data_IF_869564069522
#
_entry.id   IF_869564069522
#
_cell.length_a   1.000
_cell.length_b   1.000
_cell.length_c   1.000
_cell.angle_alpha   90.00
_cell.angle_beta   90.00
_cell.angle_gamma   90.00
#
_symmetry.space_group_name_H-M   'P 1'
#
loop_
_entity.id
_entity.type
_entity.pdbx_description
1 polymer ?
#
# COMPACT_ATOMS: atom_id res chain seq x y z
N UNK A 1 14.28 28.50 -19.40
CA UNK A 1 14.08 27.53 -18.25
C UNK A 1 12.22 27.18 -17.96
N UNK A 2 11.56 26.16 -19.15
CA UNK A 2 10.94 25.76 -18.97
C UNK A 2 10.23 24.21 -19.80
N UNK A 3 11.29 23.20 -19.42
CA UNK A 3 11.30 22.01 -19.46
C UNK A 3 11.03 21.57 -18.22
N UNK A 4 11.75 21.54 -16.88
CA UNK A 4 11.62 20.59 -15.91
C UNK A 4 10.42 20.65 -14.85
N UNK A 5 9.54 21.44 -15.48
CA UNK A 5 7.59 21.09 -14.92
C UNK A 5 7.54 20.06 -15.57
N UNK A 6 7.17 20.33 -16.91
CA UNK A 6 6.77 19.23 -17.98
C UNK A 6 6.83 17.74 -17.67
N UNK A 7 8.20 17.82 -17.14
CA UNK A 7 8.69 15.82 -16.60
C UNK A 7 7.95 15.73 -15.44
N UNK A 8 8.17 16.50 -14.17
CA UNK A 8 7.34 16.72 -12.83
C UNK A 8 5.65 16.11 -13.06
N UNK A 9 5.18 16.79 -13.74
CA UNK A 9 3.62 16.63 -13.81
C UNK A 9 3.56 15.56 -14.71
N UNK A 10 3.92 14.86 -16.17
CA UNK A 10 4.06 13.17 -15.98
C UNK A 10 4.03 12.40 -15.58
N UNK A 11 5.11 12.38 -14.70
CA UNK A 11 5.89 11.23 -13.57
C UNK A 11 4.96 11.07 -12.49
N UNK A 12 4.05 12.04 -12.30
CA UNK A 12 3.21 12.29 -11.11
C UNK A 12 2.15 11.42 -11.26
N UNK A 13 1.52 12.25 -12.62
CA UNK A 13 0.63 11.32 -13.28
C UNK A 13 0.70 9.57 -13.79
N UNK A 14 1.85 9.32 -14.19
CA UNK A 14 2.13 7.75 -14.00
C UNK A 14 2.28 7.18 -12.99
N UNK A 15 3.28 7.73 -12.18
CA UNK A 15 2.76 7.24 -9.95
C UNK A 15 1.70 6.53 -10.30
N UNK A 16 0.19 7.63 -10.42
CA UNK A 16 -0.81 7.89 -9.49
C UNK A 16 -1.33 6.44 -10.59
N UNK A 17 -1.28 6.51 -12.08
CA UNK A 17 -1.71 5.31 -12.58
C UNK A 17 -1.27 3.60 -12.24
N UNK A 18 0.20 3.80 -11.82
CA UNK A 18 0.75 2.89 -11.55
C UNK A 18 0.57 2.36 -10.29
N UNK A 19 0.00 3.01 -9.50
CA UNK A 19 -0.14 2.57 -7.46
C UNK A 19 -1.66 1.55 -7.83
N UNK A 20 -2.38 2.69 -8.92
CA UNK A 20 -3.53 2.10 -9.12
C UNK A 20 -3.51 0.51 -9.92
N UNK A 21 -2.94 0.50 -10.38
CA UNK A 21 -2.89 -1.08 -11.42
C UNK A 21 -3.13 -1.51 -10.97
N UNK A 22 -2.24 -2.52 -9.91
CA UNK A 22 -2.21 -3.32 -8.38
C UNK A 22 -3.55 -3.25 -7.86
N UNK A 23 -4.22 -2.53 -7.36
CA UNK A 23 -5.14 -2.48 -6.56
C UNK A 23 -6.67 -2.70 -7.13
N UNK A 24 -6.83 -1.76 -8.69
CA UNK A 24 -7.72 -2.14 -9.87
C UNK A 24 -7.40 -3.92 -10.73
N UNK A 25 -6.18 -4.62 -10.34
CA UNK A 25 -6.10 -5.90 -10.76
C UNK A 25 -6.49 -6.80 -9.47
N UNK A 26 -6.56 -6.68 -8.36
CA UNK A 26 -6.63 -7.20 -7.32
C UNK A 26 -7.81 -6.90 -6.96
N UNK A 27 -9.29 -5.97 -7.46
CA UNK A 27 -10.51 -5.81 -7.24
C UNK A 27 -10.98 -7.05 -8.11
N UNK A 28 -10.45 -6.88 -9.58
CA UNK A 28 -10.79 -7.54 -10.84
C UNK A 28 -10.60 -8.98 -10.42
N UNK A 29 -9.23 -9.48 -10.20
CA UNK A 29 -9.43 -10.67 -9.37
C UNK A 29 -10.43 -11.03 -8.40
N UNK A 30 -10.58 -10.44 -7.41
CA UNK A 30 -11.75 -10.74 -6.54
C UNK A 30 -12.94 -10.45 -6.98
N UNK A 31 -13.16 -9.95 -7.88
CA UNK A 31 -15.04 -9.93 -8.42
C UNK A 31 -15.02 -11.31 -9.19
N UNK A 32 -14.23 -12.02 -9.82
CA UNK A 32 -13.78 -12.96 -10.86
C UNK A 32 -13.83 -14.19 -9.87
N UNK A 33 -13.06 -13.95 -8.50
CA UNK A 33 -12.83 -15.66 -7.63
C UNK A 33 -15.02 -15.58 -6.95
N UNK A 34 -14.82 -13.80 -6.11
CA UNK A 34 -16.23 -13.94 -5.53
C UNK A 34 -17.49 -14.53 -6.72
N UNK A 35 -17.48 -13.98 -7.78
CA UNK A 35 -18.79 -15.08 -8.57
C UNK A 35 -18.53 -16.04 -9.02
N UNK A 36 -17.43 -16.86 -9.13
CA UNK A 36 -16.84 -18.15 -9.36
C UNK A 36 -16.95 -19.29 -8.20
N UNK A 37 -16.36 -18.84 -7.47
CA UNK A 37 -16.50 -19.80 -6.08
C UNK A 37 -17.03 -18.99 -4.87
N UNK A 38 -17.80 -18.06 -4.99
CA UNK A 38 -18.58 -17.23 -3.63
C UNK A 38 -17.67 -16.94 -2.66
N UNK A 39 -18.26 -16.44 -1.33
CA UNK A 39 -18.10 -16.16 -0.16
C UNK A 39 -17.05 -16.54 0.20
N UNK A 40 -17.27 -17.77 1.14
CA UNK A 40 -15.92 -18.89 1.05
C UNK A 40 -14.52 -18.83 0.68
N UNK A 41 -14.99 -18.85 -0.74
CA UNK A 41 -13.62 -19.08 -1.53
C UNK A 41 -12.86 -18.10 -1.61
N UNK A 42 -13.66 -17.28 -1.72
CA UNK A 42 -12.96 -15.34 -1.72
C UNK A 42 -12.77 -14.98 -0.18
N UNK A 43 -13.09 -15.63 0.66
CA UNK A 43 -12.33 -15.77 2.20
C UNK A 43 -11.38 -16.39 1.88
N UNK A 44 -11.27 -17.46 2.04
CA UNK A 44 -10.23 -18.52 2.03
C UNK A 44 -8.49 -18.03 0.85
N UNK A 45 -9.66 -17.24 -0.10
CA UNK A 45 -8.00 -16.60 -1.09
C UNK A 45 -7.64 -15.50 -0.14
N UNK A 46 -8.64 -14.70 0.48
CA UNK A 46 -7.76 -13.36 1.15
C UNK A 46 -7.22 -13.73 2.53
N UNK A 47 -6.94 -14.47 3.30
CA UNK A 47 -6.52 -15.42 4.15
C UNK A 47 -5.21 -15.81 3.61
N UNK A 48 -5.53 -16.34 2.75
CA UNK A 48 -3.74 -17.40 1.67
C UNK A 48 -2.89 -15.95 1.22
N UNK A 49 -4.13 -15.14 0.50
CA UNK A 49 -2.79 -14.19 -0.14
C UNK A 49 -2.09 -13.13 1.22
N UNK A 50 -3.06 -12.78 2.59
CA UNK A 50 -2.46 -12.31 3.46
C UNK A 50 -0.97 -13.00 3.88
N UNK A 51 -1.33 -14.26 4.66
CA UNK A 51 -0.23 -15.03 4.51
C UNK A 51 1.15 -14.53 3.63
N UNK A 52 1.14 -14.65 2.71
CA UNK A 52 2.04 -14.74 1.63
C UNK A 52 2.59 -13.23 1.77
N UNK A 53 1.20 -12.47 1.80
CA UNK A 53 1.52 -10.70 1.84
C UNK A 53 2.74 -10.87 2.89
N UNK A 54 2.40 -11.03 4.55
CA UNK A 54 3.05 -10.60 5.34
C UNK A 54 4.50 -11.60 5.59
N UNK A 55 4.42 -12.79 4.93
CA UNK A 55 5.76 -13.21 4.78
C UNK A 55 6.84 -12.79 4.14
N UNK A 56 6.30 -12.36 3.14
CA UNK A 56 7.15 -11.53 1.79
C UNK A 56 7.74 -9.74 2.65
N UNK A 57 6.22 -9.70 3.47
CA UNK A 57 6.99 -7.91 4.10
C UNK A 57 8.12 -8.69 4.86
N UNK A 58 7.19 -9.88 6.32
CA UNK A 58 8.64 -10.46 7.32
C UNK A 58 10.18 -11.23 6.78
N UNK A 59 10.05 -10.85 5.59
CA UNK A 59 11.02 -11.67 4.74
C UNK A 59 12.33 -10.60 4.15
N UNK A 60 11.57 -9.54 3.53
CA UNK A 60 11.90 -8.14 3.52
C UNK A 60 13.11 -7.21 3.57
N UNK A 61 13.03 -7.95 4.98
CA UNK A 61 14.11 -6.94 6.47
C UNK A 61 14.26 -5.93 6.03
N UNK A 62 13.23 -4.93 5.28
CA UNK A 62 13.65 -3.49 4.55
C UNK A 62 14.44 -3.46 3.37
N UNK A 63 14.85 -4.20 2.93
CA UNK A 63 15.45 -4.54 2.02
C UNK A 63 15.80 -3.44 0.96
N UNK A 64 13.96 -3.08 0.74
CA UNK A 64 13.73 -2.65 -0.73
C UNK A 64 14.37 -0.98 -0.25
N UNK A 65 14.02 -0.38 0.84
CA UNK A 65 14.27 0.91 1.31
C UNK A 65 15.96 1.02 1.66
N UNK A 66 17.11 0.16 2.11
CA UNK A 66 17.65 -0.30 1.57
C UNK A 66 19.01 0.05 0.20
N UNK A 67 18.02 -0.68 -0.52
CA UNK A 67 18.33 -0.78 -2.33
C UNK A 67 18.03 0.67 -2.45
N UNK A 68 17.10 0.76 -2.73
CA UNK A 68 16.69 2.74 -2.91
C UNK A 68 17.49 3.36 -2.53
N UNK A 69 17.69 3.78 -1.45
CA UNK A 69 18.80 4.26 -0.81
C UNK A 69 20.46 4.21 -1.36
N UNK A 70 20.74 3.32 -1.08
CA UNK A 70 21.96 2.89 -2.22
C UNK A 70 22.27 3.20 -3.41
N UNK A 71 21.20 3.13 -4.11
CA UNK A 71 21.27 3.38 -6.11
C UNK A 71 20.62 4.74 -5.93
N UNK A 72 19.90 5.66 -5.24
CA UNK A 72 20.19 6.73 -5.08
C UNK A 72 20.84 7.85 -5.27
N UNK A 73 21.65 7.24 -3.95
CA UNK A 73 23.11 8.08 -4.15
C UNK A 73 24.58 7.52 -4.45
N UNK A 74 23.96 6.81 -6.03
CA UNK A 74 25.31 6.29 -6.70
C UNK A 74 25.74 5.42 -6.40
N UNK A 75 25.62 4.72 -5.24
CA UNK A 75 26.83 4.14 -4.31
C UNK A 75 26.89 2.62 -5.09
N UNK A 76 25.59 1.94 -5.33
CA UNK A 76 25.15 0.65 -5.97
C UNK A 76 24.91 0.91 -7.43
N UNK A 77 25.95 0.42 -8.11
CA UNK A 77 25.70 0.40 -10.08
C UNK A 77 24.22 -0.51 -9.76
N UNK A 78 23.51 -0.23 -11.06
CA UNK A 78 22.34 -1.19 -11.15
C UNK A 78 22.31 -2.61 -11.14
N UNK A 79 24.04 -3.15 -12.23
CA UNK A 79 24.75 -4.17 -12.04
C UNK A 79 24.90 -4.85 -10.38
N UNK A 80 25.46 -3.97 -9.47
CA UNK A 80 25.46 -4.11 -8.75
C UNK A 80 24.32 -4.70 -7.56
N UNK A 81 23.19 -3.54 -7.32
CA UNK A 81 22.28 -3.40 -7.23
C UNK A 81 21.01 -5.01 -7.39
N UNK A 82 21.13 -5.07 -8.89
CA UNK A 82 20.33 -6.29 -9.60
C UNK A 82 21.07 -7.44 -8.91
N UNK A 83 22.16 -7.60 -9.25
CA UNK A 83 23.11 -9.09 -8.63
C UNK A 83 22.40 -9.54 -6.90
N UNK A 84 22.87 -8.72 -5.67
CA UNK A 84 22.58 -8.34 -4.59
C UNK A 84 21.20 -8.67 -4.15
N UNK A 85 20.28 -7.76 -4.87
CA UNK A 85 18.97 -7.74 -4.15
C UNK A 85 18.25 -9.05 -5.16
N UNK A 86 18.51 -9.87 -5.98
CA UNK A 86 17.65 -10.64 -6.71
C UNK A 86 18.59 -12.36 -5.65
N UNK A 87 19.59 -12.46 -5.83
CA UNK A 87 19.99 -13.29 -4.60
C UNK A 87 19.46 -13.40 -3.10
N UNK A 88 19.53 -11.89 -2.71
CA UNK A 88 19.08 -11.46 -1.28
C UNK A 88 17.57 -11.90 -1.68
N UNK A 89 16.81 -11.56 -2.65
CA UNK A 89 15.36 -11.64 -3.10
C UNK A 89 14.67 -13.23 -2.66
N UNK A 90 15.54 -14.13 -3.67
CA UNK A 90 15.34 -15.60 -3.31
C UNK A 90 15.83 -16.31 -2.18
N UNK A 91 16.88 -16.09 -1.52
CA UNK A 91 17.21 -16.41 -0.16
C UNK A 91 16.13 -16.16 0.78
N UNK A 92 15.75 -14.38 0.73
CA UNK A 92 15.09 -14.19 2.35
C UNK A 92 13.54 -15.07 1.97
N UNK A 93 13.09 -15.14 0.80
CA UNK A 93 11.98 -15.40 -0.01
C UNK A 93 11.55 -16.67 0.68
N UNK A 94 12.48 -17.33 0.73
CA UNK A 94 12.70 -18.70 0.79
C UNK A 94 12.07 -19.47 2.10
N UNK A 95 13.36 -18.17 3.09
CA UNK A 95 13.02 -17.91 4.66
C UNK A 95 12.32 -17.95 4.77
N UNK A 96 10.88 -16.34 4.58
CA UNK A 96 9.78 -16.04 4.66
C UNK A 96 8.66 -17.08 4.03
N UNK A 97 9.09 -17.93 2.86
CA UNK A 97 7.95 -19.11 2.71
C UNK A 97 8.11 -19.66 3.71
N UNK A 98 9.08 -20.24 4.19
CA UNK A 98 9.16 -21.84 5.06
C UNK A 98 8.84 -21.00 6.34
N UNK A 99 9.30 -19.60 6.88
CA UNK A 99 8.38 -19.19 8.37
C UNK A 99 7.04 -18.86 8.04
N UNK A 100 6.27 -18.58 6.74
CA UNK A 100 4.65 -18.53 6.73
C UNK A 100 4.30 -19.67 6.36
N UNK A 101 4.93 -20.97 6.15
CA UNK A 101 4.83 -22.58 6.19
C UNK A 101 4.49 -22.96 7.72
N UNK A 102 5.41 -22.57 8.64
CA UNK A 102 5.21 -22.77 10.02
C UNK A 102 4.15 -22.10 10.74
N UNK A 103 3.99 -20.79 9.84
CA UNK A 103 2.76 -19.56 10.80
C UNK A 103 1.36 -20.65 10.44
N UNK A 104 1.42 -21.03 9.04
CA UNK A 104 0.15 -21.74 8.44
C UNK A 104 0.11 -22.95 9.42
N UNK A 105 1.12 -23.81 9.39
CA UNK A 105 1.06 -24.94 10.38
C UNK A 105 0.75 -25.07 11.55
N UNK A 106 0.80 -24.38 12.28
CA UNK A 106 0.55 -23.38 13.98
C UNK A 106 -0.79 -23.50 13.65
N UNK A 107 -0.98 -22.45 12.98
CA UNK A 107 -2.77 -22.08 12.82
C UNK A 107 -3.59 -23.17 12.28
N UNK A 108 -3.17 -24.31 11.95
CA UNK A 108 -3.85 -24.70 11.06
C UNK A 108 -5.18 -25.31 11.46
N UNK A 109 -5.18 -25.47 12.94
CA UNK A 109 -6.42 -25.98 14.02
C UNK A 109 -7.46 -25.11 13.89
N UNK A 110 -6.91 -23.56 13.73
CA UNK A 110 -7.99 -22.70 14.02
C UNK A 110 -8.15 -21.55 12.85
N UNK A 111 -6.95 -21.43 12.71
CA UNK A 111 -7.44 -20.14 11.41
C UNK A 111 -7.91 -20.75 9.92
N UNK A 112 -7.16 -21.62 9.76
CA UNK A 112 -6.54 -22.66 8.48
C UNK A 112 -7.13 -24.19 8.24
N UNK A 113 -8.25 -24.14 9.64
CA UNK A 113 -8.85 -25.64 9.77
C UNK A 113 -9.15 -26.46 8.73
N UNK A 114 -9.53 -25.93 7.40
CA UNK A 114 -10.82 -26.40 6.21
C UNK A 114 -9.76 -26.42 5.37
N UNK A 115 -8.44 -25.70 5.02
CA UNK A 115 -7.49 -25.64 4.05
C UNK A 115 -6.50 -26.78 4.42
N UNK A 116 -6.20 -27.53 2.64
CA UNK A 116 -5.31 -27.64 2.60
C UNK A 116 -4.12 -27.66 2.22
N UNK A 117 -2.89 -27.98 2.85
CA UNK A 117 -1.50 -27.38 2.81
C UNK A 117 -0.82 -27.27 1.81
N UNK A 118 -1.05 -27.96 0.24
CA UNK A 118 -1.08 -27.58 -0.93
C UNK A 118 -1.83 -26.44 -1.07
N UNK A 119 -2.62 -25.51 -1.05
CA UNK A 119 -2.86 -24.68 -1.23
C UNK A 119 -1.89 -23.08 -0.07
N UNK A 120 -1.68 -23.71 1.00
CA UNK A 120 -1.20 -22.54 1.23
C UNK A 120 0.72 -22.35 0.67
N UNK A 121 1.02 -23.69 0.37
CA UNK A 121 2.31 -23.95 -0.22
C UNK A 121 2.44 -23.31 -1.86
N UNK A 122 1.46 -23.43 -2.16
CA UNK A 122 1.16 -22.65 -3.57
C UNK A 122 1.16 -21.00 -3.46
N UNK A 123 0.46 -20.51 -2.28
CA UNK A 123 0.60 -19.40 -2.14
C UNK A 123 1.69 -18.37 -1.90
N UNK A 124 2.67 -19.50 -1.06
CA UNK A 124 3.97 -19.09 -0.52
C UNK A 124 4.93 -18.98 -1.07
N UNK A 125 5.00 -20.03 -2.81
CA UNK A 125 5.55 -20.11 -3.55
C UNK A 125 5.44 -18.68 -4.50
N UNK A 126 4.96 -17.76 -4.31
CA UNK A 126 4.94 -16.98 -4.81
C UNK A 126 5.84 -15.77 -4.16
N UNK A 127 6.37 -16.06 -2.80
CA UNK A 127 6.93 -15.12 -2.10
C UNK A 127 8.39 -14.70 -2.41
N UNK A 128 9.21 -15.67 -2.63
CA UNK A 128 10.94 -15.64 -3.20
C UNK A 128 11.13 -14.58 -4.93
N UNK A 129 9.97 -15.23 -5.64
CA UNK A 129 9.61 -14.52 -6.58
C UNK A 129 9.16 -12.99 -6.47
N UNK A 130 8.42 -12.94 -5.66
CA UNK A 130 7.62 -11.41 -5.51
C UNK A 130 8.58 -10.57 -4.79
N UNK A 131 9.53 -11.25 -3.67
CA UNK A 131 10.67 -10.30 -3.26
C UNK A 131 11.04 -10.07 -4.61
N UNK A 132 12.11 -10.27 -5.35
CA UNK A 132 12.87 -10.18 -6.83
C UNK A 132 12.25 -9.35 -7.75
N UNK A 133 10.89 -9.25 -7.42
CA UNK A 133 10.01 -8.35 -8.43
C UNK A 133 9.92 -7.09 -7.67
N UNK A 134 9.81 -6.84 -5.90
CA UNK A 134 9.82 -5.79 -5.06
C UNK A 134 11.55 -4.92 -5.55
N UNK A 135 12.59 -5.86 -5.39
CA UNK A 135 13.66 -5.03 -5.62
C UNK A 135 14.06 -4.72 -7.00
N UNK A 136 13.54 -5.11 -7.68
CA UNK A 136 13.48 -4.74 -9.17
C UNK A 136 12.81 -2.71 -9.28
N UNK A 137 11.68 -3.11 -8.48
CA UNK A 137 10.82 -2.26 -8.39
C UNK A 137 11.66 -0.90 -7.61
N UNK A 138 12.01 -1.16 -6.79
CA UNK A 138 12.91 -0.24 -5.89
C UNK A 138 14.07 0.06 -7.07
N UNK A 139 14.84 -0.65 -7.69
CA UNK A 139 16.13 -0.27 -8.68
C UNK A 139 15.61 1.00 -9.36
N UNK A 140 14.29 0.49 -10.19
CA UNK A 140 13.73 1.30 -11.45
C UNK A 140 13.06 2.88 -10.86
N UNK A 141 12.76 2.85 -9.66
CA UNK A 141 12.34 3.98 -9.09
C UNK A 141 13.22 4.73 -8.49
N UNK A 142 14.18 4.07 -8.15
CA UNK A 142 15.62 4.94 -7.38
C UNK A 142 16.25 5.24 -8.23
N UNK A 143 16.37 4.88 -9.71
CA UNK A 143 16.55 5.36 -10.99
C UNK A 143 16.08 5.98 -11.48
N UNK A 144 14.95 6.60 -11.42
CA UNK A 144 13.47 7.66 -11.86
C UNK A 144 13.17 7.22 -13.44
N UNK A 145 13.32 5.23 -13.21
CA UNK A 145 12.84 5.03 -14.71
C UNK A 145 11.35 4.16 -14.21
N UNK A 146 10.44 5.61 -14.51
CA UNK A 146 9.36 5.23 -14.46
C UNK A 146 8.53 4.82 -15.60
N UNK A 147 9.10 4.57 -16.95
CA UNK A 147 8.40 4.01 -17.70
C UNK A 147 8.64 2.24 -17.71
N UNK A 148 9.97 2.00 -17.14
CA UNK A 148 10.25 0.67 -16.46
C UNK A 148 9.26 0.07 -15.28
N UNK A 149 9.15 0.58 -14.51
CA UNK A 149 8.41 0.87 -13.31
C UNK A 149 6.87 0.71 -13.53
N UNK A 150 6.36 1.25 -14.52
CA UNK A 150 5.66 0.87 -15.14
C UNK A 150 5.05 -0.13 -16.03
N UNK A 151 5.88 -0.85 -16.47
CA UNK A 151 6.04 -1.92 -17.58
C UNK A 151 5.78 -2.83 -16.60
N UNK A 152 6.68 -3.09 -15.35
CA UNK A 152 6.95 -4.07 -14.16
C UNK A 152 5.46 -4.11 -13.38
N UNK A 153 4.99 -2.85 -13.03
CA UNK A 153 3.83 -3.03 -12.26
C UNK A 153 2.95 -3.67 -13.18
N UNK A 154 2.46 -3.64 -14.57
CA UNK A 154 1.38 -3.58 -15.38
C UNK A 154 2.13 -5.13 -15.65
N UNK A 155 2.99 -5.63 -15.96
CA UNK A 155 2.96 -7.13 -16.17
C UNK A 155 2.70 -8.19 -15.32
N UNK A 156 3.37 -8.02 -14.07
CA UNK A 156 2.96 -8.24 -12.38
C UNK A 156 0.97 -8.50 -12.76
N UNK A 157 0.54 -7.34 -12.57
CA UNK A 157 -0.73 -7.10 -12.58
C UNK A 157 -2.11 -7.75 -13.13
N UNK A 158 -1.25 -7.60 -14.99
CA UNK A 158 -2.14 -8.31 -15.88
C UNK A 158 -2.01 -9.47 -16.08
N UNK A 159 -0.45 -10.07 -15.45
CA UNK A 159 -0.51 -11.84 -14.89
C UNK A 159 -1.27 -11.97 -13.89
N UNK A 160 -1.43 -11.68 -12.66
CA UNK A 160 -2.30 -11.76 -11.69
C UNK A 160 -3.68 -12.10 -12.16
N UNK A 161 -4.17 -11.22 -12.95
CA UNK A 161 -5.53 -11.14 -13.31
C UNK A 161 -5.69 -12.39 -14.78
N UNK A 162 -5.30 -11.84 -15.90
CA UNK A 162 -4.89 -13.32 -16.79
C UNK A 162 -5.03 -14.23 -16.31
N UNK A 163 -4.07 -15.22 -15.67
CA UNK A 163 -3.35 -16.40 -15.03
C UNK A 163 -4.52 -17.01 -14.13
N UNK A 164 -4.71 -15.97 -13.00
CA UNK A 164 -5.68 -16.62 -11.88
C UNK A 164 -7.47 -16.57 -12.06
N UNK A 165 -7.66 -15.47 -13.06
CA UNK A 165 -8.69 -14.88 -13.06
C UNK A 165 -9.09 -15.71 -14.04
N UNK A 166 -8.47 -16.63 -15.33
CA UNK A 166 -8.71 -17.88 -16.12
C UNK A 166 -8.78 -19.13 -15.66
N UNK A 167 -7.37 -19.22 -14.97
CA UNK A 167 -8.14 -20.64 -14.35
C UNK A 167 -8.55 -20.96 -12.72
N UNK A 168 -9.71 -20.00 -12.19
CA UNK A 168 -10.46 -20.22 -11.21
C UNK A 168 -11.35 -20.80 -12.06
N UNK A 169 -11.64 -20.97 -13.36
CA UNK A 169 -13.27 -21.40 -13.62
C UNK A 169 -13.11 -22.41 -13.87
N UNK A 170 -11.80 -23.87 -14.42
CA UNK A 170 -11.77 -24.78 -14.19
C UNK A 170 -11.66 -25.30 -12.93
N UNK A 171 -10.47 -24.49 -12.37
CA UNK A 171 -9.51 -25.26 -11.05
C UNK A 171 -9.84 -24.16 -9.77
N UNK A 172 -11.12 -23.66 -9.26
CA UNK A 172 -11.63 -22.84 -8.49
C UNK A 172 -10.58 -21.96 -7.88
N UNK A 173 -10.09 -22.23 -6.32
CA UNK A 173 -9.26 -21.57 -5.16
C UNK A 173 -8.14 -22.03 -5.94
N UNK A 174 -7.82 -23.50 -6.12
CA UNK A 174 -6.14 -23.65 -6.59
C UNK A 174 -5.97 -22.46 -8.04
N UNK A 175 -6.85 -22.63 -8.93
CA UNK A 175 -6.72 -21.91 -9.99
C UNK A 175 -6.29 -20.46 -9.64
N UNK A 176 -7.07 -19.57 -8.90
CA UNK A 176 -6.63 -18.70 -8.61
C UNK A 176 -5.40 -17.94 -7.75
N UNK A 177 -5.30 -19.01 -6.97
CA UNK A 177 -3.80 -19.24 -6.41
C UNK A 177 -2.66 -19.44 -7.23
N UNK A 178 -2.67 -20.29 -8.31
CA UNK A 178 -1.46 -19.99 -9.26
C UNK A 178 -1.07 -18.69 -9.83
N UNK A 179 -2.56 -17.97 -10.11
CA UNK A 179 -1.87 -16.01 -10.63
C UNK A 179 -1.29 -15.89 -9.46
N UNK A 180 -0.95 -16.38 -8.35
CA UNK A 180 0.45 -15.59 -7.17
C UNK A 180 1.45 -15.79 -7.73
N UNK A 181 1.91 -16.96 -8.08
CA UNK A 181 3.48 -17.55 -8.21
C UNK A 181 4.09 -17.01 -9.38
N UNK A 182 2.83 -17.27 -10.95
CA UNK A 182 2.76 -16.98 -11.97
C UNK A 182 2.93 -15.44 -12.49
N UNK A 183 2.26 -14.67 -11.47
CA UNK A 183 2.49 -12.73 -11.22
C UNK A 183 3.59 -12.72 -11.05
N UNK A 184 4.26 -12.93 -9.78
CA UNK A 184 5.50 -12.77 -8.98
C UNK A 184 6.61 -13.38 -10.02
N UNK A 185 6.93 -14.43 -10.82
CA UNK A 185 7.72 -15.11 -11.79
C UNK A 185 7.85 -14.19 -12.96
N UNK A 186 6.60 -13.82 -13.12
CA UNK A 186 6.68 -12.64 -14.44
C UNK A 186 7.41 -11.50 -14.35
N UNK A 187 6.30 -11.57 -13.41
CA UNK A 187 6.96 -9.88 -12.71
C UNK A 187 8.80 -9.87 -12.46
N UNK A 188 9.34 -10.17 -11.54
CA UNK A 188 10.77 -11.10 -11.88
C UNK A 188 11.41 -11.29 -12.86
N UNK A 189 10.89 -11.86 -13.76
CA UNK A 189 11.66 -11.98 -14.89
C UNK A 189 11.54 -10.42 -15.84
N UNK A 190 10.56 -10.08 -16.05
CA UNK A 190 10.35 -8.51 -16.53
C UNK A 190 11.48 -7.62 -15.69
N UNK A 191 11.25 -7.62 -14.54
CA UNK A 191 12.71 -6.58 -14.27
C UNK A 191 13.85 -7.64 -14.19
N UNK A 192 14.13 -8.60 -14.02
CA UNK A 192 15.37 -8.96 -14.93
C UNK A 192 15.93 -8.02 -16.17
N UNK A 193 15.23 -8.42 -17.24
CA UNK A 193 14.98 -7.84 -18.83
C UNK A 193 15.24 -5.95 -18.78
N UNK A 194 14.36 -5.69 -17.29
CA UNK A 194 14.61 -4.11 -17.67
C UNK A 194 15.69 -3.92 -16.84
N UNK A 195 16.63 -4.33 -15.92
CA UNK A 195 17.72 -4.13 -15.25
C UNK A 195 18.61 -4.91 -16.06
N UNK A 196 18.74 -5.47 -16.60
CA UNK A 196 19.57 -5.80 -17.60
C UNK A 196 20.02 -4.71 -19.09
N UNK A 197 18.99 -4.14 -19.42
CA UNK A 197 19.19 -2.71 -20.30
C UNK A 197 19.78 -1.49 -19.46
N UNK A 198 19.05 -1.78 -18.68
CA UNK A 198 19.64 -0.40 -17.73
C UNK A 198 21.12 -0.53 -17.29
N UNK A 199 21.64 -2.19 -16.79
CA UNK A 199 23.07 -1.93 -16.24
C UNK A 199 23.81 -1.08 -17.51
N UNK A 200 23.91 -1.73 -18.54
CA UNK A 200 24.34 -1.21 -19.86
C UNK A 200 24.18 -0.19 -20.09
N UNK A 201 23.67 0.41 -19.76
CA UNK A 201 23.34 2.18 -19.55
C UNK A 201 24.13 3.24 -18.73
N UNK A 202 24.20 1.97 -17.53
CA UNK A 202 24.70 2.96 -16.50
C UNK A 202 25.91 2.94 -16.62
N UNK A 203 26.53 4.31 -16.19
CA UNK A 203 27.70 4.99 -15.76
C UNK A 203 28.82 5.05 -14.15
N UNK A 204 27.46 4.72 -12.92
CA UNK A 204 28.16 4.56 -12.33
C UNK A 204 29.23 3.11 -11.83
N UNK A 205 30.31 3.35 -11.45
CA UNK A 205 31.30 2.28 -10.82
C UNK A 205 31.06 1.96 -9.92
N UNK A 206 31.21 0.28 -9.93
CA UNK A 206 30.70 -0.53 -8.88
C UNK A 206 32.16 -0.10 -7.87
N UNK A 207 31.85 -0.36 -6.14
CA UNK A 207 32.70 -0.01 -5.71
C UNK A 207 32.16 0.80 -4.39
N UNK A 208 31.32 1.23 -3.74
CA UNK A 208 30.95 2.27 -2.65
C UNK A 208 30.22 1.33 -1.53
N UNK A 209 28.99 0.69 -2.31
CA UNK A 209 28.03 0.22 -1.84
C UNK A 209 28.35 -1.29 -1.00
N UNK A 210 27.63 -1.58 0.14
CA UNK A 210 27.30 -2.68 0.46
C UNK A 210 26.16 -3.42 1.08
N UNK A 211 25.60 -4.83 1.01
CA UNK A 211 24.37 -4.95 1.64
C UNK A 211 24.07 -4.98 2.64
N UNK A 212 25.44 -5.43 3.79
CA UNK A 212 25.22 -5.11 5.50
C UNK A 212 24.44 -3.86 5.67
N UNK A 213 24.81 -2.42 4.61
CA UNK A 213 24.69 -1.14 4.47
C UNK A 213 23.39 -1.18 4.28
N UNK A 214 23.05 -1.84 3.32
CA UNK A 214 21.49 -1.29 2.69
C UNK A 214 20.46 -2.03 3.87
N UNK A 215 20.80 -3.22 4.33
CA UNK A 215 20.20 -4.24 5.58
C UNK A 215 19.70 -2.87 6.33
N UNK A 216 21.25 -2.56 7.26
CA UNK A 216 21.46 -1.94 8.11
C UNK A 216 20.34 -0.74 8.17
N UNK A 217 20.33 0.27 6.93
CA UNK A 217 19.43 1.18 6.71
C UNK A 217 18.24 0.60 6.79
N UNK A 218 17.70 -0.52 5.82
CA UNK A 218 16.50 -0.70 5.24
C UNK A 218 15.45 -1.11 6.98
N UNK A 219 16.60 -1.71 8.09
CA UNK A 219 15.85 -1.98 9.35
C UNK A 219 15.14 -1.22 10.36
N UNK A 220 15.57 0.05 9.87
CA UNK A 220 15.39 1.25 10.76
C UNK A 220 13.63 1.74 10.24
N UNK A 221 13.81 1.44 9.14
CA UNK A 221 12.68 1.91 8.06
C UNK A 221 11.52 0.51 8.31
N UNK A 222 12.26 -0.56 8.46
CA UNK A 222 11.33 -1.82 8.69
C UNK A 222 10.34 -1.96 9.78
N UNK A 223 10.71 -1.98 10.85
CA UNK A 223 10.02 -2.16 12.42
C UNK A 223 8.65 -1.25 12.67
N UNK A 224 9.29 -0.05 11.82
CA UNK A 224 8.20 0.94 11.83
C UNK A 224 7.11 0.55 10.81
N UNK A 225 7.03 0.19 9.73
CA UNK A 225 6.40 -0.35 8.45
C UNK A 225 5.97 -1.81 8.88
N UNK A 226 6.36 -2.57 9.45
CA UNK A 226 5.72 -3.83 10.13
C UNK A 226 5.26 -3.46 11.10
N UNK A 227 5.00 -2.43 12.26
CA UNK A 227 3.87 -2.36 13.17
C UNK A 227 2.84 -1.80 12.49
N UNK A 228 2.89 -1.23 11.48
CA UNK A 228 1.94 -0.27 10.91
C UNK A 228 1.05 -1.34 10.00
N UNK A 229 1.74 -2.57 8.96
CA UNK A 229 1.23 -3.66 8.26
C UNK A 229 0.46 -4.34 9.03
N UNK A 230 0.55 -4.55 10.00
CA UNK A 230 0.24 -5.59 11.10
C UNK A 230 -0.96 -5.32 11.68
N UNK A 231 -1.07 -3.43 11.77
CA UNK A 231 -2.44 -2.82 12.83
C UNK A 231 -3.29 -2.63 11.13
N UNK A 232 -2.70 -3.05 10.24
CA UNK A 232 -3.91 -3.02 8.39
C UNK A 232 -4.08 -4.29 8.31
N UNK A 233 -3.38 -5.48 8.32
CA UNK A 233 -3.91 -6.82 7.64
C UNK A 233 -3.92 -7.84 8.52
N UNK A 234 -3.71 -7.99 10.03
CA UNK A 234 -4.07 -8.70 11.29
C UNK A 234 -5.71 -8.83 11.31
N UNK A 235 -6.64 -8.34 11.33
CA UNK A 235 -7.90 -8.11 11.37
C UNK A 235 -8.27 -9.60 10.42
N UNK A 236 -7.71 -9.60 9.44
CA UNK A 236 -8.23 -10.86 8.16
C UNK A 236 -8.04 -12.22 9.03
N UNK A 237 -6.65 -12.30 9.66
CA UNK A 237 -5.90 -13.72 10.12
C UNK A 237 -6.99 -13.76 11.14
N UNK A 238 -6.94 -13.19 12.34
CA UNK A 238 -8.01 -13.08 13.41
C UNK A 238 -9.20 -13.39 13.10
N UNK A 239 -9.99 -12.64 11.98
CA UNK A 239 -11.71 -12.93 11.69
C UNK A 239 -11.10 -14.60 11.61
N UNK A 240 -10.43 -14.88 10.08
CA UNK A 240 -10.54 -16.09 9.85
C UNK A 240 -10.02 -17.41 11.34
N UNK A 241 -9.61 -16.61 12.25
CA UNK A 241 -9.94 -17.63 13.16
C UNK A 241 -10.58 -17.59 14.46
N UNK A 242 -11.56 -17.04 13.77
CA UNK A 242 -13.10 -16.87 14.98
C UNK A 242 -14.41 -17.03 14.21
N UNK A 243 -14.56 -16.08 13.11
CA UNK A 243 -15.32 -16.48 12.15
C UNK A 243 -15.14 -17.63 10.72
N UNK A 244 -16.53 -17.88 10.34
CA UNK A 244 -16.44 -18.46 8.61
C UNK A 244 -16.14 -17.82 7.95
N UNK A 245 -15.33 -18.63 6.84
CA UNK A 245 -14.16 -18.17 5.73
C UNK A 245 -15.56 -17.72 4.87
N UNK A 246 -16.97 -17.81 4.82
CA UNK A 246 -17.62 -16.44 4.35
C UNK A 246 -17.78 -15.20 5.10
N UNK A 247 -17.53 -15.02 6.19
CA UNK A 247 -18.02 -13.83 6.87
C UNK A 247 -15.60 -13.36 6.56
N UNK A 248 -14.85 -13.80 6.33
CA UNK A 248 -13.68 -13.20 6.45
C UNK A 248 -13.90 -12.65 4.45
N UNK A 249 -14.67 -13.79 3.57
CA UNK A 249 -15.20 -13.61 2.44
C UNK A 249 -15.71 -11.89 1.91
N UNK A 250 -16.39 -11.65 2.37
CA UNK A 250 -17.57 -10.24 2.88
C UNK A 250 -17.00 -9.10 2.89
N UNK A 251 -16.26 -9.85 4.57
CA UNK A 251 -15.18 -8.54 5.11
C UNK A 251 -13.93 -8.17 4.32
N UNK A 252 -13.28 -9.08 3.28
CA UNK A 252 -12.07 -8.69 2.52
C UNK A 252 -12.54 -8.20 1.06
N UNK A 253 -14.09 -8.25 0.67
CA UNK A 253 -14.85 -7.23 -0.51
C UNK A 253 -14.86 -5.95 0.01
N UNK A 254 -15.41 -5.55 1.64
CA UNK A 254 -15.67 -4.44 2.38
C UNK A 254 -14.31 -3.60 2.02
N UNK A 255 -13.27 -4.11 2.74
CA UNK A 255 -11.94 -3.88 2.62
C UNK A 255 -11.38 -3.46 1.47
N UNK A 256 -11.19 -4.18 0.26
CA UNK A 256 -11.29 -4.05 -0.91
C UNK A 256 -11.89 -2.93 -1.96
N UNK A 257 -13.26 -2.43 -1.55
CA UNK A 257 -13.55 -1.71 -1.90
C UNK A 257 -13.03 -0.21 -0.93
N UNK A 258 -13.17 0.13 0.19
CA UNK A 258 -12.88 1.33 0.95
C UNK A 258 -11.47 1.19 0.93
N UNK A 259 -10.74 0.57 0.12
CA UNK A 259 -8.78 0.55 0.27
C UNK A 259 -8.87 1.69 -0.87
N UNK A 260 -9.82 2.02 -1.29
CA UNK A 260 -9.81 3.24 -2.85
C UNK A 260 -9.74 4.63 -2.16
N UNK A 261 -9.87 4.66 -0.74
CA UNK A 261 -9.61 6.00 -0.02
C UNK A 261 -8.23 6.05 -0.09
N UNK A 262 -7.15 5.41 0.53
CA UNK A 262 -5.86 5.77 0.13
C UNK A 262 -5.11 5.94 -0.80
N UNK A 263 -5.55 6.04 -1.63
CA UNK A 263 -4.97 6.52 -3.24
C UNK A 263 -4.81 7.66 -2.78
N UNK A 264 -5.71 8.70 -2.99
CA UNK A 264 -5.52 9.75 -2.52
C UNK A 264 -4.42 10.36 -1.54
N UNK A 265 -5.12 10.13 -0.69
CA UNK A 265 -3.78 10.82 0.66
C UNK A 265 -2.47 9.81 0.75
N UNK A 266 -2.54 8.70 -0.43
CA UNK A 266 -0.85 8.54 -0.79
C UNK A 266 -0.21 8.92 -1.52
N UNK A 267 -1.01 9.49 -2.92
CA UNK A 267 -0.28 10.11 -4.00
C UNK A 267 0.07 11.42 -3.04
N UNK A 268 -0.79 12.34 -2.33
CA UNK A 268 -0.77 13.29 -2.01
C UNK A 268 0.63 13.21 -0.98
N UNK A 269 1.59 12.39 -0.34
CA UNK A 269 2.01 12.11 0.69
C UNK A 269 3.02 12.03 -0.32
N UNK A 270 3.36 11.31 -1.33
CA UNK A 270 4.87 11.54 -1.94
C UNK A 270 5.20 12.86 -2.66
N UNK A 271 4.19 13.68 -2.74
CA UNK A 271 4.39 14.78 -3.14
C UNK A 271 4.78 16.10 -1.79
N UNK A 272 4.35 15.60 -0.21
CA UNK A 272 4.19 16.50 0.48
C UNK A 272 5.52 16.26 1.15
N UNK A 273 6.17 14.83 1.28
CA UNK A 273 7.49 14.54 2.37
C UNK A 273 8.03 15.83 1.66
N UNK A 274 9.00 15.33 0.58
CA UNK A 274 9.81 16.08 -0.27
C UNK A 274 9.62 17.60 0.27
N UNK A 275 8.31 18.07 0.29
CA UNK A 275 8.16 19.54 -0.04
C UNK A 275 8.26 20.17 1.33
N UNK A 276 7.58 19.26 2.21
CA UNK A 276 7.60 19.69 3.60
C UNK A 276 9.24 19.80 4.01
N UNK A 277 9.98 18.92 3.90
CA UNK A 277 11.36 19.00 4.40
C UNK A 277 12.26 20.09 3.34
N UNK A 278 11.99 20.22 1.90
CA UNK A 278 12.92 21.19 1.52
C UNK A 278 12.22 22.82 2.30
N UNK A 279 11.18 23.00 2.48
CA UNK A 279 10.55 24.10 3.21
C UNK A 279 10.81 24.58 4.28
N UNK A 280 11.03 23.40 5.09
CA UNK A 280 12.13 23.68 6.48
C UNK A 280 13.34 23.95 6.30
N UNK A 281 14.16 23.63 5.44
CA UNK A 281 15.35 23.24 5.30
C UNK A 281 15.60 25.36 4.38
N UNK A 282 14.86 25.54 3.54
CA UNK A 282 14.44 26.85 3.63
C UNK A 282 14.01 28.23 4.60
N UNK A 283 13.35 27.45 5.47
CA UNK A 283 13.27 28.16 6.36
C UNK A 283 14.48 28.25 7.71
N UNK A 284 14.73 27.27 7.77
CA UNK A 284 16.71 27.24 8.65
C UNK A 284 17.44 27.82 7.86
N UNK A 285 17.94 28.30 6.70
CA UNK A 285 18.44 29.07 5.67
C UNK A 285 18.30 30.42 6.04
N UNK A 286 17.03 30.60 6.11
CA UNK A 286 16.71 32.15 6.27
C UNK A 286 15.94 32.72 5.11
N UNK A 287 15.87 31.74 4.03
CA UNK A 287 15.08 31.66 2.88
C UNK A 287 14.03 32.23 3.02
N UNK A 288 13.31 31.97 3.72
CA UNK A 288 11.38 32.01 3.56
C UNK A 288 11.72 32.18 5.53
N UNK A 289 10.28 33.13 5.73
CA UNK A 289 10.13 32.58 7.01
C UNK A 289 9.20 31.25 7.24
N UNK A 290 9.34 31.14 8.89
CA UNK A 290 9.47 30.14 9.95
C UNK A 290 7.24 29.95 9.52
N UNK A 291 6.51 31.10 9.47
CA UNK A 291 5.25 31.23 8.95
C UNK A 291 4.80 30.99 7.74
N UNK A 292 5.56 31.51 6.71
CA UNK A 292 5.42 31.20 5.35
C UNK A 292 5.54 29.10 5.37
N UNK A 293 6.54 28.39 6.33
CA UNK A 293 6.97 27.07 5.77
C UNK A 293 5.51 26.33 6.45
N UNK A 294 4.98 26.97 7.47
CA UNK A 294 3.62 26.38 7.98
C UNK A 294 2.97 26.91 7.52
N UNK A 295 2.17 27.85 6.81
CA UNK A 295 0.86 28.27 5.83
C UNK A 295 1.23 27.11 4.81
N UNK A 296 2.29 27.06 4.26
CA UNK A 296 2.19 25.86 3.22
C UNK A 296 2.50 24.54 3.24
N UNK A 297 2.67 23.93 4.62
CA UNK A 297 2.24 22.64 5.40
C UNK A 297 0.88 22.57 5.50
N UNK A 298 0.53 23.93 5.99
CA UNK A 298 -1.51 23.61 6.37
C UNK A 298 -2.03 23.61 5.16
N UNK A 299 -1.72 24.44 4.18
CA UNK A 299 -2.36 24.21 2.99
C UNK A 299 -2.56 23.25 2.37
N UNK A 300 -1.22 22.37 2.26
CA UNK A 300 -0.96 21.18 2.20
C UNK A 300 -1.84 19.77 2.29
N UNK A 301 -1.87 20.28 3.99
CA UNK A 301 -3.12 19.33 4.71
C UNK A 301 -4.25 20.08 4.16
N UNK A 302 -4.87 20.69 4.63
CA UNK A 302 -5.93 21.20 4.12
C UNK A 302 -6.53 20.37 2.52
N UNK A 303 -5.88 20.48 1.72
CA UNK A 303 -5.94 19.72 0.53
C UNK A 303 -5.98 18.43 0.52
N UNK A 304 -5.60 17.67 1.78
CA UNK A 304 -5.55 16.46 2.16
C UNK A 304 -6.92 16.32 3.00
N UNK A 305 -7.46 17.14 3.49
CA UNK A 305 -8.91 16.83 3.76
C UNK A 305 -9.91 17.37 2.81
N UNK A 306 -10.14 18.16 1.70
CA UNK A 306 -10.33 18.34 1.15
C UNK A 306 -10.91 16.93 0.00
N UNK A 307 -9.61 16.38 -0.19
CA UNK A 307 -10.08 14.97 -1.05
C UNK A 307 -10.26 13.93 -0.50
N UNK A 308 -10.73 14.15 1.02
CA UNK A 308 -11.36 13.00 1.98
C UNK A 308 -13.24 12.87 1.40
N UNK A 309 -13.57 14.33 0.74
CA UNK A 309 -14.47 14.44 0.18
C UNK A 309 -15.35 13.74 -0.88
N UNK A 310 -14.14 13.60 -1.91
CA UNK A 310 -14.51 12.83 -3.27
C UNK A 310 -14.28 11.61 -3.43
N UNK A 311 -13.22 11.39 -2.10
CA UNK A 311 -12.93 9.80 -1.72
C UNK A 311 -13.86 9.40 -1.37
N UNK A 312 -14.81 9.87 0.04
CA UNK A 312 -16.08 9.34 0.18
C UNK A 312 -17.16 8.87 -0.40
N UNK A 313 -17.40 9.58 -1.86
CA UNK A 313 -18.94 9.84 -2.50
C UNK A 313 -18.37 8.45 -3.38
N UNK A 314 -16.89 8.45 -3.51
CA UNK A 314 -16.04 7.43 -5.01
C UNK A 314 -16.62 5.99 -4.17
N UNK A 315 -16.19 5.81 -2.82
CA UNK A 315 -16.11 4.78 -1.96
C UNK A 315 -17.82 4.56 -1.83
N UNK A 316 -18.44 5.41 -1.41
CA UNK A 316 -20.23 4.86 -1.01
C UNK A 316 -21.11 4.57 -2.84
N UNK A 317 -20.20 5.34 -3.49
CA UNK A 317 -20.38 4.88 -4.77
C UNK A 317 -20.52 3.38 -5.12
N UNK A 318 -19.02 3.14 -5.01
CA UNK A 318 -18.76 1.54 -5.01
C UNK A 318 -19.24 0.84 -4.18
N UNK A 319 -19.58 0.91 -2.92
CA UNK A 319 -20.47 0.06 -1.94
C UNK A 319 -21.68 0.11 -2.71
N UNK A 320 -22.28 1.02 -2.71
CA UNK A 320 -23.84 0.54 -3.24
C UNK A 320 -23.98 0.46 -4.78
N UNK A 321 -22.95 0.32 -5.73
CA UNK A 321 -23.32 0.30 -6.83
C UNK A 321 -22.47 -1.19 -7.57
N UNK A 322 -21.19 -0.98 -7.01
CA UNK A 322 -20.31 -2.03 -7.56
C UNK A 322 -20.33 -3.13 -6.72
N UNK A 323 -20.89 -3.07 -5.45
CA UNK A 323 -20.87 -4.41 -4.91
C UNK A 323 -22.39 -5.06 -5.32
N UNK A 324 -23.61 -4.66 -5.69
CA UNK A 324 -24.05 -5.15 -6.35
C UNK A 324 -24.06 -6.04 -7.35
N UNK A 325 -23.70 -5.18 -8.02
CA UNK A 325 -23.47 -5.49 -10.04
C UNK A 325 -22.41 -6.07 -10.26
N UNK A 326 -21.07 -5.85 -9.27
CA UNK A 326 -19.75 -6.87 -9.64
C UNK A 326 -19.95 -8.27 -8.74
N UNK A 327 -19.91 -8.08 -7.39
CA UNK A 327 -19.97 -8.87 -6.45
C UNK A 327 -21.45 -10.00 -6.44
N UNK A 328 -22.66 -9.21 -7.19
CA UNK A 328 -23.73 -9.76 -6.83
C UNK A 328 -24.28 -10.03 -4.65
N UNK A 329 -25.46 -10.70 -4.86
CA UNK A 329 -26.52 -10.46 -3.84
C UNK A 329 -25.72 -11.40 -2.32
N UNK A 330 -24.55 -11.99 -2.85
CA UNK A 330 -24.31 -12.84 -1.43
C UNK A 330 -23.22 -12.07 -0.89
N UNK A 331 -23.05 -11.01 -1.19
CA UNK A 331 -21.96 -9.86 -0.65
C UNK A 331 -22.80 -8.89 -0.11
N UNK A 332 -23.98 -9.22 -0.02
CA UNK A 332 -24.93 -7.69 0.38
C UNK A 332 -24.33 -6.81 1.55
N UNK A 333 -23.94 -8.18 2.47
CA UNK A 333 -23.40 -7.68 4.13
C UNK A 333 -22.23 -6.69 3.86
N UNK A 334 -21.28 -6.73 2.90
CA UNK A 334 -20.21 -5.48 2.42
C UNK A 334 -20.30 -4.23 2.34
N UNK A 335 -21.39 -4.22 1.72
CA UNK A 335 -21.84 -2.81 2.04
C UNK A 335 -22.11 -2.04 3.03
N UNK A 336 -23.08 -2.92 3.75
CA UNK A 336 -22.78 -2.38 5.25
C UNK A 336 -21.37 -2.17 6.48
N UNK A 337 -20.87 -3.13 6.14
CA UNK A 337 -19.47 -3.36 6.55
C UNK A 337 -18.77 -2.29 6.11
N UNK A 338 -18.60 -1.72 4.88
CA UNK A 338 -18.34 -0.93 4.36
C UNK A 338 -18.83 0.42 4.24
N UNK A 339 -19.76 0.81 5.23
CA UNK A 339 -19.88 1.63 5.84
C UNK A 339 -20.04 1.99 6.98
N UNK A 340 -19.69 1.01 8.41
CA UNK A 340 -18.73 0.93 8.89
C UNK A 340 -17.51 1.07 9.12
N UNK A 341 -16.74 0.36 8.15
CA UNK A 341 -14.86 0.44 7.85
C UNK A 341 -14.83 2.30 7.51
N UNK A 342 -15.98 2.96 6.64
CA UNK A 342 -15.66 4.58 5.72
C UNK A 342 -15.44 5.39 6.89
N UNK A 343 -15.79 5.60 8.21
CA UNK A 343 -15.11 6.49 9.07
C UNK A 343 -13.86 6.75 9.04
N UNK A 344 -13.43 5.30 9.83
CA UNK A 344 -12.06 5.24 10.04
C UNK A 344 -10.87 4.99 8.98
N UNK A 345 -11.09 4.46 8.26
CA UNK A 345 -10.62 4.71 6.54
C UNK A 345 -10.41 6.50 6.12
N UNK A 346 -11.56 7.10 6.10
CA UNK A 346 -11.22 8.67 5.77
C UNK A 346 -10.24 9.72 6.91
N UNK A 347 -10.59 9.27 8.29
CA UNK A 347 -9.74 9.68 9.16
C UNK A 347 -8.45 9.12 8.89
N UNK A 348 -8.38 8.10 8.86
CA UNK A 348 -7.04 7.20 8.35
C UNK A 348 -5.74 7.99 7.00
N UNK A 349 -6.64 8.28 6.09
CA UNK A 349 -6.17 8.57 5.15
C UNK A 349 -5.86 10.66 5.57
N UNK A 350 -6.76 11.37 6.35
CA UNK A 350 -6.07 12.80 6.98
C UNK A 350 -4.90 12.12 7.44
N UNK A 351 -4.75 11.03 8.50
CA UNK A 351 -3.44 10.61 9.58
C UNK A 351 -2.58 10.59 8.93
N UNK A 352 -2.97 10.15 7.77
CA UNK A 352 -1.63 9.19 6.69
C UNK A 352 -1.08 10.73 5.86
N UNK A 353 -1.40 11.89 5.81
CA UNK A 353 -1.15 13.10 5.51
C UNK A 353 -0.39 13.61 6.38
N UNK A 354 -1.22 13.87 7.62
CA UNK A 354 -0.53 14.66 8.55
C UNK A 354 1.24 13.91 9.38
N UNK A 355 0.97 12.24 9.22
CA UNK A 355 2.19 11.57 9.25
C UNK A 355 3.28 12.18 8.46
N UNK A 356 2.76 12.36 6.92
CA UNK A 356 3.97 12.69 6.21
C UNK A 356 4.48 14.08 6.30
N UNK A 357 3.48 15.36 7.03
CA UNK A 357 3.89 16.37 7.38
C UNK A 357 5.01 16.10 8.63
N UNK A 358 4.80 16.06 9.47
CA UNK A 358 5.72 15.45 10.38
C UNK A 358 7.14 14.85 10.20
N UNK A 359 6.99 13.49 9.31
CA UNK A 359 8.32 13.01 8.83
C UNK A 359 9.23 14.17 8.29
N UNK A 360 8.51 15.04 7.20
CA UNK A 360 9.41 15.52 6.24
C UNK A 360 9.61 16.87 7.15
N UNK A 361 9.49 17.19 8.49
CA UNK A 361 9.89 18.44 9.34
C UNK A 361 10.63 17.15 10.25
N UNK A 362 11.33 16.28 9.42
CA UNK A 362 12.72 15.71 10.84
C UNK A 362 11.99 15.06 11.64
N UNK A 363 10.75 15.04 11.92
CA UNK A 363 10.87 14.07 13.10
C UNK A 363 10.35 12.60 12.90
N UNK A 364 10.57 11.84 12.22
CA UNK A 364 9.97 10.32 11.61
C UNK A 364 9.83 9.20 12.60
N UNK A 365 10.51 9.20 14.27
CA UNK A 365 10.29 8.44 15.27
C UNK A 365 8.54 9.08 15.85
N UNK A 366 7.94 9.88 15.81
CA UNK A 366 6.85 10.73 15.72
C UNK A 366 5.71 9.38 14.89
N UNK A 367 5.84 8.72 13.81
CA UNK A 367 5.56 8.07 13.07
C UNK A 367 5.39 6.44 13.65
N UNK A 368 6.78 6.21 13.89
CA UNK A 368 6.88 4.77 14.38
C UNK A 368 5.97 4.71 16.23
N UNK A 369 5.93 6.33 17.01
CA UNK A 369 5.20 6.13 18.03
C UNK A 369 3.98 6.03 17.97
N UNK A 370 3.16 6.70 16.66
CA UNK A 370 1.97 6.13 16.29
C UNK A 370 1.46 4.82 16.19
N UNK A 371 2.32 4.58 15.72
CA UNK A 371 2.29 2.61 15.49
C UNK A 371 2.26 1.94 16.27
N UNK A 372 3.44 2.17 17.48
CA UNK A 372 3.60 1.76 18.62
C UNK A 372 2.16 1.62 19.58
N UNK A 373 1.68 2.91 19.87
CA UNK A 373 0.45 3.16 20.50
C UNK A 373 -0.78 2.56 19.91
N UNK A 374 -0.92 2.70 18.47
CA UNK A 374 -2.29 2.39 17.53
C UNK A 374 -1.98 0.52 18.03
N UNK A 375 -1.10 0.13 17.29
CA UNK A 375 -1.26 -1.45 17.26
C UNK A 375 -1.33 -2.56 18.95
N UNK A 376 -1.15 -2.44 20.27
CA UNK A 376 -1.50 -2.93 20.98
C UNK A 376 -3.27 -2.93 21.60
N UNK A 377 -3.78 -1.74 21.16
CA UNK A 377 -4.97 -1.60 20.95
C UNK A 377 -6.02 -1.90 20.09
N UNK A 378 -5.11 -1.88 18.89
CA UNK A 378 -5.70 -2.15 17.52
C UNK A 378 -6.20 -3.48 17.98
N UNK A 379 -5.26 -4.48 18.13
CA UNK A 379 -5.30 -6.05 18.49
C UNK A 379 -6.10 -6.47 19.91
N UNK A 380 -6.20 -5.12 21.00
CA UNK A 380 -6.88 -5.34 22.05
C UNK A 380 -7.95 -5.50 21.68
N UNK A 381 -8.49 -4.57 20.64
CA UNK A 381 -10.25 -4.69 20.14
C UNK A 381 -10.61 -5.88 19.43
N UNK A 382 -9.11 -6.17 18.65
CA UNK A 382 -9.68 -7.13 17.52
C UNK A 382 -9.98 -8.75 18.49
N UNK A 383 -8.87 -8.79 19.27
CA UNK A 383 -9.54 -10.10 20.15
C UNK A 383 -10.52 -9.86 21.21
N UNK A 384 -11.15 -8.83 21.31
CA UNK A 384 -12.36 -8.22 22.12
C UNK A 384 -13.72 -8.33 21.19
N UNK A 385 -13.61 -7.53 20.07
CA UNK A 385 -14.29 -7.59 18.98
C UNK A 385 -15.04 -8.82 17.95
N UNK A 386 -14.14 -9.39 17.66
CA UNK A 386 -14.49 -10.29 16.69
C UNK A 386 -14.83 -11.87 17.38
N UNK A 387 -14.27 -12.16 18.87
CA UNK A 387 -14.98 -13.59 18.83
C UNK A 387 -16.58 -12.98 19.41
N UNK A 388 -16.86 -11.67 19.54
CA UNK A 388 -18.44 -11.57 19.83
C UNK A 388 -19.44 -10.63 18.95
N UNK A 389 -18.53 -10.90 17.61
CA UNK A 389 -19.30 -9.55 16.65
C UNK A 389 -19.16 -10.31 15.09
N UNK A 390 -18.02 -11.03 15.09
CA UNK A 390 -17.15 -11.44 13.72
C UNK A 390 -17.08 -10.76 12.92
N UNK A 391 -17.71 -10.79 11.85
CA UNK A 391 -16.85 -9.47 10.91
C UNK A 391 -17.40 -8.19 11.15
N UNK A 392 -18.54 -7.70 11.75
CA UNK A 392 -18.93 -6.32 12.73
C UNK A 392 -18.24 -6.07 13.63
N UNK A 393 -17.29 -7.28 14.34
CA UNK A 393 -16.28 -7.18 15.18
C UNK A 393 -15.23 -6.16 14.66
N UNK A 394 -15.00 -7.11 13.26
CA UNK A 394 -13.51 -6.39 13.08
C UNK A 394 -13.48 -5.42 12.38
N UNK A 395 -15.16 -4.82 11.45
CA UNK A 395 -15.18 -3.74 10.96
C UNK A 395 -14.94 -3.00 11.94
N UNK A 396 -15.52 -2.32 12.85
CA UNK A 396 -15.88 -1.80 14.14
C UNK A 396 -14.51 -1.69 14.97
N UNK A 397 -13.79 -2.83 15.06
CA UNK A 397 -12.36 -2.73 15.71
C UNK A 397 -11.56 -1.90 14.81
N UNK A 398 -11.45 -1.85 13.40
CA UNK A 398 -10.50 -1.42 12.41
C UNK A 398 -11.06 0.22 12.36
N UNK A 399 -11.94 0.40 12.50
CA UNK A 399 -12.48 2.07 12.20
C UNK A 399 -12.41 2.32 13.27
N UNK A 400 -12.67 2.09 14.21
CA UNK A 400 -11.99 2.96 16.04
C UNK A 400 -10.19 2.62 15.61
N UNK A 401 -9.33 1.73 15.79
CA UNK A 401 -8.17 1.81 15.51
C UNK A 401 -8.10 2.93 14.29
N UNK A 402 -8.00 2.94 13.39
CA UNK A 402 -7.94 3.88 12.85
C UNK A 402 -8.39 5.39 12.64
N UNK A 403 -9.21 5.50 13.20
CA UNK A 403 -9.63 6.84 14.11
C UNK A 403 -8.61 7.13 14.78
N UNK A 404 -8.51 6.31 15.82
CA UNK A 404 -7.44 6.24 16.98
C UNK A 404 -5.97 7.25 16.23
N UNK A 405 -5.63 6.21 15.26
CA UNK A 405 -4.23 6.60 14.57
C UNK A 405 -4.25 7.96 13.56
N UNK A 406 -5.16 8.20 13.47
CA UNK A 406 -5.51 9.98 12.69
C UNK A 406 -5.35 10.73 14.16
N UNK A 407 -5.77 10.56 14.93
CA UNK A 407 -6.02 11.19 16.38
C UNK A 407 -4.58 11.19 16.78
N UNK A 408 -4.20 10.15 16.93
CA UNK A 408 -2.32 10.28 17.61
C UNK A 408 -1.74 11.19 16.48
N UNK A 409 -1.61 10.62 15.05
CA UNK A 409 -1.03 11.65 14.31
C UNK A 409 -1.38 13.50 14.59
N UNK A 410 -2.51 13.66 14.50
CA UNK A 410 -3.13 15.08 15.07
C UNK A 410 -2.50 15.91 16.16
N UNK A 411 -2.56 14.79 17.21
CA UNK A 411 -1.77 15.52 18.28
C UNK A 411 -0.45 15.68 18.16
N UNK A 412 0.34 14.47 17.73
CA UNK A 412 1.86 14.94 17.04
C UNK A 412 1.74 15.82 16.50
N UNK A 413 1.23 16.20 15.41
CA UNK A 413 1.22 17.27 14.44
C UNK A 413 1.59 18.75 15.39
N UNK A 414 0.33 18.62 15.99
CA UNK A 414 0.37 20.08 16.70
C UNK A 414 1.13 20.39 17.75
N UNK A 415 1.98 19.44 17.74
CA UNK A 415 2.83 19.32 19.19
C UNK A 415 4.66 19.60 18.20
N UNK A 416 4.47 19.04 17.10
CA UNK A 416 6.04 19.12 16.29
C UNK A 416 5.86 20.91 15.71
N UNK A 417 4.24 21.10 14.79
CA UNK A 417 4.45 22.02 14.16
C UNK A 417 4.17 23.07 14.58
N UNK A 418 3.30 23.10 16.17
CA UNK A 418 2.83 24.41 16.55
C UNK A 418 1.72 25.22 15.78
N UNK A 419 1.50 24.75 14.94
CA UNK A 419 0.30 25.20 13.76
C UNK A 419 -1.00 24.51 14.42
N UNK A 420 -1.88 25.57 14.30
CA UNK A 420 -3.28 25.61 14.99
C UNK A 420 -3.66 24.45 14.24
N UNK A 421 -4.80 23.93 14.73
CA UNK A 421 -5.58 22.68 14.25
C UNK A 421 -6.53 23.09 13.28
N UNK A 422 -7.35 24.16 13.53
CA UNK A 422 -7.94 25.27 12.72
C UNK A 422 -7.60 25.21 11.53
N UNK A 423 -6.51 26.08 11.33
CA UNK A 423 -5.89 26.57 10.48
C UNK A 423 -4.96 25.20 9.26
N UNK A 424 -4.97 24.09 10.41
CA UNK A 424 -4.72 22.95 9.13
C UNK A 424 -5.40 22.09 8.44
N UNK A 425 -6.65 22.30 9.24
CA UNK A 425 -7.97 21.17 8.79
C UNK A 425 -9.08 22.02 8.29
N UNK A 426 -9.49 23.01 8.43
CA UNK A 426 -10.45 23.91 7.53
C UNK A 426 -10.14 24.15 6.95
N UNK A 427 -10.85 23.75 5.79
CA UNK A 427 -10.53 23.80 4.15
C UNK A 427 -11.06 25.68 3.89
N UNK A 428 -10.08 26.53 3.26
CA UNK A 428 -10.08 27.91 3.08
C UNK A 428 -10.86 27.49 1.19
N UNK A 429 -11.65 28.67 0.83
CA UNK A 429 -11.99 29.06 -0.10
C UNK A 429 -11.29 29.21 -1.08
N UNK A 430 -9.78 29.73 -1.13
CA UNK A 430 -8.58 29.59 -2.02
C UNK A 430 -8.42 28.21 -2.03
N UNK A 431 -8.51 27.51 -1.26
CA UNK A 431 -7.86 25.91 -1.17
C UNK A 431 -8.92 25.42 -2.58
N UNK A 432 -10.09 25.61 -2.59
CA UNK A 432 -11.48 24.94 -3.53
C UNK A 432 -10.96 25.70 -4.77
N UNK A 433 -10.48 27.27 -4.62
CA UNK A 433 -9.81 27.70 -6.02
C UNK A 433 -9.16 26.84 -6.61
N UNK A 434 -8.14 26.82 -5.89
CA UNK A 434 -6.73 25.72 -7.23
C UNK A 434 -7.38 24.68 -7.47
N UNK A 435 -8.48 24.19 -7.26
CA UNK A 435 -8.67 22.93 -8.24
C UNK A 435 -10.06 23.76 -9.50
N UNK A 436 -10.62 24.89 -9.25
CA UNK A 436 -10.65 25.47 -10.50
C UNK A 436 -10.36 25.90 -11.76
N UNK A 437 -8.78 25.51 -11.28
CA UNK A 437 -8.26 25.66 -13.03
C UNK A 437 -7.87 24.29 -13.39
N UNK A 438 -7.83 23.21 -12.52
CA UNK A 438 -7.84 21.81 -13.32
C UNK A 438 -9.83 21.73 -14.02
N UNK A 439 -10.76 22.05 -13.41
CA UNK A 439 -12.01 21.92 -14.19
C UNK A 439 -11.93 22.44 -15.58
N UNK A 440 -11.39 23.78 -15.42
CA UNK A 440 -11.25 24.21 -17.05
C UNK A 440 -10.21 23.41 -17.97
N UNK A 441 -9.29 22.96 -17.79
CA UNK A 441 -8.11 22.46 -18.03
C UNK A 441 -8.81 20.63 -18.48
N UNK A 442 -9.86 20.33 -17.99
CA UNK A 442 -10.65 19.03 -18.20
C UNK A 442 -11.54 19.75 -19.26
N UNK A 443 -12.00 21.06 -19.21
CA UNK A 443 -13.10 21.08 -20.59
C UNK A 443 -12.10 21.45 -21.58
N UNK A 444 -11.10 21.99 -21.43
CA UNK A 444 -10.15 22.34 -22.66
C UNK A 444 -9.84 20.73 -23.03
N UNK A 445 -9.97 19.60 -22.57
CA UNK A 445 -9.21 18.65 -23.00
C UNK A 445 -10.75 17.99 -23.72
N UNK A 446 -10.80 18.93 -25.06
CA UNK A 446 -11.72 17.51 -25.56
C UNK A 446 -10.59 17.52 -26.44
N UNK A 447 -11.25 15.68 -26.81
CA UNK A 447 -10.56 14.97 -27.90
C UNK A 447 -11.03 15.78 -29.42
N UNK A 448 -10.32 16.19 -30.57
CA UNK A 448 -10.53 16.75 -31.60
C UNK A 448 -11.32 16.07 -32.22
N UNK A 449 -12.43 17.00 -32.64
CA UNK A 449 -13.15 16.44 -33.87
C UNK A 449 -12.22 16.15 -35.04
#
# INVERSE_FOLDING_TARGET
>A
MSEPRRHLGAGAALSVVVQGGPLIAGAVLSVVIARTIGPAGNGDFALLLTLAGISAMVASVGLTAGITYEVSRRRWSVKQAFRASYLAGFAFGLVGALAGLAVFALLQDSVFNHMRTELALLALASVPPLLAYQYADAILLARERYEGYAALELSHSATLVLIGGILVFPFGLTGALVGLPAAAVVGAATGVLLLVRESRRDTVRDGGGSLLRALRFGLQSWGANLLQQVNYRFDLIILGGFASAAAVGVYSVALTMTAVAWVLPQALQTVLFPRAASLDESALAGEITSDDSDAAVAKAVRHGVLLTLPAAVIIIALLLVAIPVLYGSKFHDSILLGFVLLPGVLLLGIGKVLSSAIAGRGYPRFTLYIAAISMPLTLGLYFLLIPLYDEWGAAAASSVSYALSALLALVFFRRVTKIGLRRALVPLSEDVADYGGLLHLARAWRPGR
#
